data_IF_276660780731
#
_entry.id   IF_276660780731
#
_cell.length_a   1.000
_cell.length_b   1.000
_cell.length_c   1.000
_cell.angle_alpha   90.00
_cell.angle_beta   90.00
_cell.angle_gamma   90.00
#
_symmetry.space_group_name_H-M   'P 1'
#
loop_
_entity.id
_entity.type
_entity.pdbx_description
1 polymer ?
#
# COMPACT_ATOMS: atom_id res chain seq x y z
N UNK A 1 -4.05 -20.60 23.89
CA UNK A 1 -4.80 -20.51 23.12
C UNK A 1 -4.56 -19.02 23.20
N UNK A 2 -3.87 -18.23 21.32
CA UNK A 2 -3.45 -17.35 21.84
C UNK A 2 -4.41 -16.82 20.76
N UNK A 3 -5.71 -16.11 21.19
CA UNK A 3 -6.48 -15.60 20.39
C UNK A 3 -5.71 -14.19 19.79
N UNK A 4 -5.49 -14.86 18.77
CA UNK A 4 -5.11 -13.69 17.18
C UNK A 4 -6.54 -12.65 17.46
N UNK A 5 -5.72 -11.31 17.80
CA UNK A 5 -7.00 -10.22 17.58
C UNK A 5 -7.08 -10.02 15.98
N UNK A 6 -8.35 -10.74 16.07
CA UNK A 6 -8.67 -10.51 14.38
C UNK A 6 -9.37 -9.03 14.69
N UNK A 7 -9.33 -8.08 13.83
CA UNK A 7 -9.77 -6.92 13.53
C UNK A 7 -10.37 -6.86 12.62
N UNK A 8 -11.68 -7.61 12.65
CA UNK A 8 -12.61 -7.22 11.55
C UNK A 8 -13.34 -6.05 11.44
N UNK A 9 -13.44 -5.12 9.99
CA UNK A 9 -14.17 -4.02 10.12
C UNK A 9 -14.79 -3.71 11.40
N UNK A 10 -15.55 -4.29 12.31
CA UNK A 10 -16.32 -4.42 13.54
C UNK A 10 -14.85 -3.85 14.87
N UNK A 11 -13.84 -4.36 14.33
CA UNK A 11 -12.71 -4.33 15.10
C UNK A 11 -11.73 -2.69 15.43
N UNK A 12 -12.75 -1.90 14.52
CA UNK A 12 -12.43 -0.65 14.63
C UNK A 12 -13.10 -0.07 15.50
N UNK A 13 -14.33 -0.55 15.83
CA UNK A 13 -14.93 -0.16 17.50
C UNK A 13 -14.22 -0.67 18.49
N UNK A 14 -13.34 -2.04 18.52
CA UNK A 14 -12.68 -2.30 19.46
C UNK A 14 -11.21 -1.31 19.90
N UNK A 15 -10.34 -1.20 18.57
CA UNK A 15 -9.60 -0.29 18.67
C UNK A 15 -9.72 1.25 18.68
N UNK A 16 -10.77 1.85 18.58
CA UNK A 16 -11.42 2.88 18.55
C UNK A 16 -11.91 2.99 20.41
N UNK A 17 -12.34 2.14 20.86
CA UNK A 17 -12.52 2.10 22.25
C UNK A 17 -11.35 2.28 22.81
N UNK A 18 -10.51 1.62 22.59
CA UNK A 18 -9.22 1.24 23.60
C UNK A 18 -8.35 2.58 23.38
N UNK A 19 -8.42 3.63 22.28
CA UNK A 19 -7.99 5.02 21.91
C UNK A 19 -9.13 6.16 22.63
N UNK A 20 -10.44 5.43 23.37
CA UNK A 20 -11.28 6.64 23.61
C UNK A 20 -12.07 7.50 22.52
N UNK A 21 -12.00 6.66 21.27
CA UNK A 21 -12.66 7.44 20.12
C UNK A 21 -14.26 6.63 20.36
N UNK A 22 -15.31 7.41 20.16
CA UNK A 22 -16.63 7.13 20.40
C UNK A 22 -17.21 6.44 19.05
N UNK A 23 -17.82 5.70 18.72
CA UNK A 23 -18.45 5.23 17.83
C UNK A 23 -19.26 5.55 16.74
N UNK A 24 -19.79 7.31 16.91
CA UNK A 24 -20.23 8.03 16.48
C UNK A 24 -19.29 9.29 15.62
N UNK A 25 -18.33 9.09 15.98
CA UNK A 25 -17.03 9.78 15.35
C UNK A 25 -16.53 8.75 13.97
N UNK A 26 -17.06 7.45 13.86
CA UNK A 26 -16.52 6.71 13.12
C UNK A 26 -17.47 6.90 11.98
N UNK A 27 -18.76 7.36 12.33
CA UNK A 27 -19.70 7.14 11.00
C UNK A 27 -20.35 8.42 10.50
N UNK A 28 -19.55 9.34 10.53
CA UNK A 28 -19.57 10.27 9.61
C UNK A 28 -18.45 10.29 8.56
N UNK A 29 -19.07 9.42 6.97
CA UNK A 29 -18.63 10.07 6.17
C UNK A 29 -17.68 11.70 5.70
N UNK A 30 -17.18 11.84 6.13
CA UNK A 30 -16.49 13.23 5.16
C UNK A 30 -15.57 12.51 4.16
N UNK A 31 -15.63 13.09 2.90
CA UNK A 31 -14.39 13.16 1.51
C UNK A 31 -13.13 13.16 2.03
N UNK A 32 -12.86 11.97 1.81
CA UNK A 32 -11.21 11.76 2.26
C UNK A 32 -10.32 12.70 1.61
N UNK A 33 -9.60 12.97 1.92
CA UNK A 33 -8.35 13.63 1.06
C UNK A 33 -7.58 12.64 1.19
N UNK A 34 -6.45 13.11 -0.19
CA UNK A 34 -5.41 12.07 -0.04
C UNK A 34 -4.60 12.49 0.50
N UNK A 35 -4.09 10.72 0.83
CA UNK A 35 -3.03 10.79 2.06
C UNK A 35 -1.76 10.55 1.29
N UNK A 36 -0.36 11.24 2.14
CA UNK A 36 0.72 10.89 1.70
C UNK A 36 1.18 9.08 1.42
N UNK A 37 2.16 9.41 0.65
CA UNK A 37 3.02 7.79 0.16
C UNK A 37 3.73 7.82 0.86
N UNK A 38 4.72 6.87 1.65
CA UNK A 38 5.80 6.51 2.07
C UNK A 38 6.28 4.80 0.95
N UNK A 39 7.48 5.00 0.49
CA UNK A 39 8.04 3.66 0.21
C UNK A 39 9.75 4.08 0.32
N UNK A 40 9.93 2.77 -0.25
CA UNK A 40 11.48 2.78 -0.14
C UNK A 40 11.56 2.94 -1.94
N UNK A 41 12.63 3.92 -1.78
CA UNK A 41 13.22 4.28 -3.28
C UNK A 41 14.38 3.74 -3.72
N UNK A 42 14.57 2.36 -4.93
CA UNK A 42 15.60 1.89 -4.92
C UNK A 42 16.75 2.13 -6.28
N UNK A 43 16.23 2.99 -6.27
CA UNK A 43 17.11 3.71 -7.87
C UNK A 43 18.25 5.22 -6.86
N UNK A 44 19.00 5.24 -7.79
CA UNK A 44 20.02 6.61 -7.23
C UNK A 44 19.13 7.74 -7.60
N UNK A 45 19.33 8.97 -6.63
CA UNK A 45 18.41 10.19 -7.72
C UNK A 45 19.85 10.85 -8.59
N UNK A 46 20.15 11.31 -9.50
CA UNK A 46 21.33 11.57 -10.05
C UNK A 46 20.93 13.39 -10.41
N UNK A 47 21.84 13.80 -9.64
CA UNK A 47 22.09 15.41 -10.05
C UNK A 47 22.71 16.03 -10.94
N UNK A 48 23.57 16.84 -11.16
CA UNK A 48 24.63 17.69 -12.14
C UNK A 48 25.55 18.54 -11.30
N UNK A 49 26.90 18.45 -10.99
CA UNK A 49 27.76 18.98 -10.78
C UNK A 49 28.61 19.58 -11.64
N UNK A 50 28.96 21.21 -11.74
CA UNK A 50 29.76 21.62 -12.31
C UNK A 50 31.07 20.76 -12.02
N UNK A 51 31.96 20.15 -12.51
CA UNK A 51 33.33 20.03 -11.84
C UNK A 51 34.19 20.13 -12.87
N UNK A 52 34.96 21.59 -12.98
CA UNK A 52 36.38 22.36 -14.02
C UNK A 52 35.96 22.43 -15.06
N UNK A 53 34.55 23.07 -14.81
CA UNK A 53 33.52 23.93 -15.73
C UNK A 53 32.77 22.64 -17.16
N UNK A 54 32.79 21.36 -16.07
CA UNK A 54 32.12 20.50 -17.02
C UNK A 54 30.85 19.90 -15.79
N UNK A 55 29.96 19.64 -16.72
CA UNK A 55 28.69 18.91 -16.29
C UNK A 55 28.78 17.79 -16.01
N UNK A 56 28.58 17.54 -14.84
CA UNK A 56 28.89 15.26 -14.67
C UNK A 56 27.82 15.40 -14.03
N UNK A 57 27.34 13.92 -14.28
CA UNK A 57 26.15 13.62 -13.18
C UNK A 57 26.53 12.78 -11.89
N UNK A 58 26.12 13.40 -10.57
CA UNK A 58 26.43 12.89 -9.34
C UNK A 58 25.33 12.15 -8.68
N UNK A 59 25.14 11.22 -7.94
CA UNK A 59 24.63 10.69 -7.30
C UNK A 59 24.37 11.61 -6.02
N UNK A 60 23.21 12.09 -5.93
CA UNK A 60 21.96 13.52 -4.68
C UNK A 60 21.74 12.49 -3.49
N UNK A 61 20.86 11.60 -4.10
CA UNK A 61 20.23 10.85 -2.90
C UNK A 61 20.52 9.17 -3.63
N UNK A 62 21.08 8.54 -2.41
CA UNK A 62 21.47 6.77 -2.13
C UNK A 62 19.93 6.37 -2.91
N UNK A 63 20.60 4.92 -3.24
CA UNK A 63 19.70 4.27 -3.97
C UNK A 63 19.36 3.28 -1.87
N UNK A 64 18.02 3.24 -1.78
CA UNK A 64 17.39 2.38 -0.63
C UNK A 64 16.68 3.77 0.37
N UNK A 65 16.75 4.78 0.43
CA UNK A 65 16.22 6.08 0.90
C UNK A 65 15.17 5.78 0.47
N UNK A 66 14.32 6.31 2.08
CA UNK A 66 13.03 6.33 2.03
C UNK A 66 12.13 7.46 1.48
N UNK A 67 11.24 7.55 0.49
CA UNK A 67 11.07 8.72 -0.07
C UNK A 67 9.33 8.59 0.35
N UNK A 68 8.70 10.01 1.04
CA UNK A 68 7.62 10.57 1.30
C UNK A 68 6.87 11.23 0.09
N UNK A 69 5.78 10.58 -0.37
CA UNK A 69 5.53 12.04 -1.36
C UNK A 69 4.41 12.68 -0.50
N UNK A 70 4.09 14.10 -0.06
CA UNK A 70 3.47 14.42 0.34
C UNK A 70 2.40 14.98 -0.77
N UNK A 71 1.33 15.17 -0.82
CA UNK A 71 0.39 15.21 -2.08
C UNK A 71 -0.14 16.55 -2.02
N UNK A 72 0.19 17.72 -2.44
CA UNK A 72 -0.68 18.71 -2.68
C UNK A 72 -1.78 18.92 -3.50
N UNK A 73 -2.35 20.43 -3.38
CA UNK A 73 -3.61 20.22 -4.08
C UNK A 73 -3.35 20.34 -5.77
N UNK A 74 -2.14 21.04 -6.43
CA UNK A 74 -1.86 20.54 -7.37
C UNK A 74 -0.86 19.73 -7.93
N UNK A 75 0.29 19.63 -7.26
CA UNK A 75 1.61 19.33 -7.16
C UNK A 75 1.50 18.19 -5.96
N UNK A 76 2.50 17.29 -6.27
CA UNK A 76 3.30 16.40 -5.11
C UNK A 76 4.80 16.83 -4.67
N UNK A 77 5.41 17.09 -3.84
CA UNK A 77 6.19 16.81 -3.41
C UNK A 77 6.80 15.95 -2.72
N UNK A 78 8.37 16.02 -3.22
CA UNK A 78 8.75 14.74 -2.47
C UNK A 78 10.12 14.89 -1.27
N UNK A 79 9.91 14.66 -0.46
CA UNK A 79 11.11 14.22 0.50
C UNK A 79 12.16 12.41 0.63
N UNK A 80 13.30 12.85 1.03
CA UNK A 80 14.02 11.98 1.28
C UNK A 80 15.21 11.37 2.61
N UNK A 81 14.85 10.53 2.73
CA UNK A 81 15.94 10.49 4.23
C UNK A 81 16.21 8.87 4.21
N UNK A 82 17.65 8.57 4.58
CA UNK A 82 18.20 7.36 5.16
C UNK A 82 17.39 6.74 5.66
N UNK A 83 17.17 7.56 6.86
CA UNK A 83 16.40 7.34 8.62
C UNK A 83 14.91 7.57 8.53
N UNK A 84 14.35 7.31 9.60
CA UNK A 84 13.22 7.27 9.31
C UNK A 84 12.24 7.05 10.85
N UNK A 85 11.48 7.80 11.37
CA UNK A 85 10.70 6.79 12.33
C UNK A 85 9.46 6.76 12.07
N UNK A 86 8.44 5.80 12.11
CA UNK A 86 6.93 5.78 12.13
C UNK A 86 6.40 5.39 13.18
N UNK A 87 5.57 6.23 13.55
CA UNK A 87 4.34 5.85 14.74
C UNK A 87 2.64 4.99 14.09
N UNK A 88 2.80 3.78 13.87
CA UNK A 88 2.01 3.23 12.75
C UNK A 88 0.36 2.93 14.01
N UNK A 89 -0.09 3.34 13.31
CA UNK A 89 -1.97 3.83 13.94
C UNK A 89 -2.27 2.71 13.70
N UNK A 90 -2.78 1.68 12.65
CA UNK A 90 -3.09 0.37 11.68
C UNK A 90 -2.12 -0.01 10.65
N UNK A 91 -3.02 -1.13 10.81
CA UNK A 91 -2.31 -2.13 9.36
C UNK A 91 -3.67 -2.63 8.70
N UNK A 92 -3.52 -2.41 7.55
CA UNK A 92 -4.37 -3.67 6.72
C UNK A 92 -3.75 -4.20 5.52
N UNK A 93 -4.51 -5.46 4.89
CA UNK A 93 -3.81 -6.12 4.01
C UNK A 93 -4.49 -6.37 2.38
N UNK A 94 -4.19 -6.44 1.71
CA UNK A 94 -5.03 -6.83 0.23
C UNK A 94 -3.73 -7.22 -0.18
N UNK A 95 -4.84 -7.98 -1.55
CA UNK A 95 -3.69 -8.82 -2.64
C UNK A 95 -3.81 -7.91 -3.49
N UNK A 96 -2.48 -7.43 -4.76
CA UNK A 96 -2.71 -7.00 -5.55
C UNK A 96 -1.83 -8.01 -6.92
N UNK A 97 -2.45 -7.88 -8.42
CA UNK A 97 -1.72 -8.30 -9.45
C UNK A 97 -1.27 -7.10 -10.33
N UNK A 98 -0.25 -6.81 -11.01
CA UNK A 98 -0.17 -6.38 -12.36
C UNK A 98 -0.76 -6.79 -13.44
N UNK A 99 -1.30 -6.31 -14.55
CA UNK A 99 -1.97 -7.34 -15.82
C UNK A 99 -1.07 -6.00 -16.80
N UNK A 100 0.06 -6.63 -17.56
CA UNK A 100 0.18 -5.71 -18.23
C UNK A 100 -0.03 -5.63 -19.81
N UNK A 101 -0.34 -4.28 -20.09
CA UNK A 101 -1.39 -4.38 -21.61
C UNK A 101 -0.12 -4.20 -22.45
N UNK A 102 0.04 -5.56 -23.44
CA UNK A 102 1.31 -5.88 -23.94
C UNK A 102 1.04 -5.01 -25.35
N UNK A 103 -0.15 -4.66 -25.98
CA UNK A 103 -0.26 -3.77 -26.61
C UNK A 103 -0.74 -2.50 -26.96
N UNK A 104 -0.23 -1.79 -25.69
CA UNK A 104 -0.85 -0.19 -25.16
C UNK A 104 0.22 0.61 -26.60
N UNK A 105 -0.74 1.18 -26.76
CA UNK A 105 0.05 2.54 -27.32
C UNK A 105 0.42 3.46 -26.79
N UNK A 106 1.67 4.20 -26.75
CA UNK A 106 2.37 5.54 -26.20
C UNK A 106 1.80 6.34 -25.52
N UNK A 107 0.52 6.36 -25.46
CA UNK A 107 -0.65 7.64 -24.66
C UNK A 107 -1.65 6.21 -24.01
N UNK A 108 -1.49 4.69 -23.81
CA UNK A 108 -2.54 3.92 -23.35
C UNK A 108 -1.35 3.50 -22.03
N UNK A 109 -2.21 3.25 -21.02
CA UNK A 109 -1.60 2.74 -19.58
C UNK A 109 -0.92 1.40 -20.45
N UNK A 110 0.10 1.11 -19.70
CA UNK A 110 0.75 0.00 -20.07
C UNK A 110 0.57 -1.02 -19.08
N UNK A 111 -0.04 -0.83 -18.38
CA UNK A 111 -1.32 -2.05 -17.66
C UNK A 111 -2.06 -1.36 -16.35
N UNK A 112 -2.84 -2.34 -15.57
CA UNK A 112 -3.70 -2.34 -14.54
C UNK A 112 -3.49 -2.99 -13.73
N UNK A 113 -3.62 -2.56 -11.90
CA UNK A 113 -3.31 -3.06 -11.05
C UNK A 113 -4.69 -3.63 -10.58
N UNK A 114 -4.88 -5.25 -10.95
CA UNK A 114 -6.00 -5.59 -10.64
C UNK A 114 -5.75 -5.44 -8.29
N UNK A 115 -6.77 -5.30 -7.64
CA UNK A 115 -6.21 -5.12 -6.56
C UNK A 115 -8.10 -5.53 -5.85
N UNK A 116 -7.64 -6.13 -4.47
CA UNK A 116 -8.81 -6.41 -3.66
C UNK A 116 -8.93 -5.39 -2.68
N UNK A 117 -10.20 -5.27 -1.82
CA UNK A 117 -10.23 -4.49 -0.54
C UNK A 117 -9.65 -4.87 0.15
N UNK A 118 -9.20 -3.55 1.26
CA UNK A 118 -8.34 -4.09 2.72
C UNK A 118 -9.44 -4.51 3.08
N UNK A 119 -8.46 -5.50 4.17
CA UNK A 119 -8.85 -6.35 5.54
C UNK A 119 -7.76 -6.66 5.92
N UNK A 120 -8.39 -6.86 7.57
CA UNK A 120 -7.85 -7.23 8.67
C UNK A 120 -6.73 -8.63 8.20
N UNK A 121 -7.31 -9.43 7.61
CA UNK A 121 -6.67 -10.44 7.04
C UNK A 121 -6.94 -11.28 5.35
N UNK A 122 -6.14 -11.86 5.30
CA UNK A 122 -5.65 -12.36 4.20
C UNK A 122 -6.45 -14.18 3.62
N UNK A 123 -7.15 -13.78 4.75
CA UNK A 123 -7.76 -15.90 5.14
C UNK A 123 -9.09 -15.80 4.36
N UNK A 124 -9.75 -14.86 4.40
CA UNK A 124 -11.26 -14.78 3.97
C UNK A 124 -10.97 -14.30 2.40
N UNK A 125 -11.95 -14.45 1.56
CA UNK A 125 -12.28 -14.43 -0.11
C UNK A 125 -12.88 -12.46 -0.01
N UNK A 126 -12.07 -12.46 -0.80
CA UNK A 126 -11.69 -10.82 -1.04
C UNK A 126 -12.11 -10.07 -2.60
N UNK A 127 -13.31 -9.68 -2.13
CA UNK A 127 -13.42 -8.88 -3.56
C UNK A 127 -12.74 -8.30 -4.27
N UNK A 128 -12.50 -8.03 -5.56
CA UNK A 128 -11.39 -7.37 -6.66
C UNK A 128 -12.00 -6.65 -7.24
N UNK A 129 -11.38 -5.50 -8.19
CA UNK A 129 -12.10 -4.56 -9.13
C UNK A 129 -12.59 -5.18 -10.84
N UNK A 130 -11.90 -6.58 -10.66
CA UNK A 130 -12.40 -7.26 -11.81
C UNK A 130 -13.66 -7.95 -11.58
N UNK A 131 -14.49 -8.24 -10.62
CA UNK A 131 -15.57 -9.12 -10.29
C UNK A 131 -15.60 -10.39 -9.72
N UNK A 132 -14.08 -10.57 -9.81
CA UNK A 132 -13.74 -12.11 -8.96
C UNK A 132 -13.00 -11.64 -7.62
N UNK A 133 -12.72 -13.08 -7.11
CA UNK A 133 -12.37 -12.98 -5.50
C UNK A 133 -10.62 -13.19 -5.79
N UNK A 134 -10.08 -12.39 -4.69
CA UNK A 134 -8.62 -12.87 -4.15
C UNK A 134 -7.58 -12.46 -5.65
N UNK A 135 -8.08 -11.55 -6.56
CA UNK A 135 -7.45 -11.05 -7.91
C UNK A 135 -7.41 -12.66 -9.02
N UNK A 136 -8.37 -13.42 -8.92
CA UNK A 136 -8.27 -14.54 -9.06
C UNK A 136 -7.70 -16.28 -8.55
N UNK A 137 -7.23 -16.14 -7.85
CA UNK A 137 -7.19 -17.01 -6.88
C UNK A 137 -7.65 -17.99 -6.10
N UNK A 138 -7.81 -19.01 -6.48
CA UNK A 138 -8.64 -20.05 -5.30
C UNK A 138 -8.90 -19.98 -4.03
N UNK A 139 -9.94 -19.33 -3.26
CA UNK A 139 -10.56 -19.58 -2.39
C UNK A 139 -9.74 -20.39 -1.31
N UNK A 140 -9.49 -20.12 0.01
CA UNK A 140 -9.54 -20.74 0.86
C UNK A 140 -7.57 -21.51 0.91
N UNK A 141 -6.83 -22.46 1.86
CA UNK A 141 -5.16 -22.70 1.63
C UNK A 141 -5.97 -24.00 0.68
N UNK A 142 -4.32 -24.01 0.01
CA UNK A 142 -4.13 -24.42 -1.37
C UNK A 142 -3.09 -25.99 -0.71
N UNK A 143 -3.64 -26.77 -0.36
CA UNK A 143 -3.03 -28.18 -0.07
C UNK A 143 -1.62 -28.32 -0.60
N UNK A 144 -1.72 -28.16 -2.37
CA UNK A 144 -0.69 -28.79 -3.46
C UNK A 144 -1.16 -27.81 -4.02
N UNK A 145 0.31 -27.02 -4.31
CA UNK A 145 0.54 -26.08 -5.54
C UNK A 145 0.69 -26.83 -6.51
N UNK A 146 1.69 -27.62 -6.65
CA UNK A 146 1.74 -28.78 -7.67
C UNK A 146 0.79 -29.00 -8.11
N UNK A 147 -0.10 -29.76 -7.60
CA UNK A 147 -1.14 -30.13 -8.63
C UNK A 147 -2.25 -29.44 -9.12
N UNK A 148 -2.09 -27.64 -8.87
CA UNK A 148 -2.77 -26.68 -9.72
C UNK A 148 -1.93 -27.16 -11.52
N UNK A 149 -3.06 -26.50 -12.27
CA UNK A 149 -2.83 -26.45 -13.55
C UNK A 149 -1.05 -25.15 -13.69
N UNK A 150 -0.62 -25.21 -14.90
CA UNK A 150 0.60 -24.28 -14.98
C UNK A 150 0.19 -22.76 -14.97
N UNK A 151 -1.27 -22.59 -15.55
CA UNK A 151 -2.17 -21.50 -15.93
C UNK A 151 -2.18 -20.81 -14.68
N UNK A 152 -2.90 -21.52 -13.08
CA UNK A 152 -3.37 -21.35 -11.97
C UNK A 152 -1.87 -20.97 -11.26
N UNK A 153 -0.87 -21.62 -11.63
CA UNK A 153 0.40 -21.49 -10.47
C UNK A 153 0.57 -20.21 -11.02
N UNK A 154 0.82 -20.05 -12.33
CA UNK A 154 1.51 -18.45 -12.89
C UNK A 154 0.50 -17.35 -12.38
N UNK A 155 -0.65 -17.34 -12.34
CA UNK A 155 -1.39 -16.23 -12.22
C UNK A 155 -0.95 -16.48 -10.61
N UNK A 156 -1.17 -17.28 -9.41
CA UNK A 156 -0.90 -17.32 -8.19
C UNK A 156 0.58 -16.44 -7.77
N UNK A 157 1.69 -16.59 -8.57
CA UNK A 157 2.90 -16.20 -8.49
C UNK A 157 3.27 -14.84 -8.82
N UNK A 158 1.80 -14.28 -9.75
CA UNK A 158 1.88 -12.39 -10.04
C UNK A 158 1.11 -12.34 -8.97
N UNK A 159 0.40 -12.95 -8.03
CA UNK A 159 -0.56 -12.20 -6.52
C UNK A 159 0.41 -12.05 -5.78
N UNK A 160 0.54 -10.77 -5.66
CA UNK A 160 1.59 -10.13 -4.13
C UNK A 160 0.33 -9.86 -3.00
N UNK A 161 0.82 -10.32 -1.86
CA UNK A 161 0.14 -10.12 -0.74
C UNK A 161 1.03 -8.75 -0.40
N UNK A 162 0.22 -7.63 0.00
CA UNK A 162 0.14 -6.20 0.17
C UNK A 162 0.11 -5.82 1.32
N UNK A 163 1.09 -5.98 3.01
CA UNK A 163 0.65 -5.12 4.04
C UNK A 163 0.89 -3.51 3.61
N UNK A 164 -0.88 -3.25 4.31
CA UNK A 164 -0.90 -1.37 4.17
C UNK A 164 -0.62 -0.90 5.61
N UNK A 165 0.27 0.18 5.90
CA UNK A 165 0.64 0.61 7.32
C UNK A 165 0.25 1.93 6.83
N UNK A 166 -0.91 2.50 7.82
CA UNK A 166 -1.29 3.48 8.11
C UNK A 166 -0.54 4.24 9.55
N UNK A 167 -0.03 5.28 9.15
CA UNK A 167 0.42 6.33 10.73
C UNK A 167 0.91 7.45 10.33
N UNK A 168 1.41 8.09 10.93
CA UNK A 168 2.72 9.53 11.52
C UNK A 168 4.11 8.81 10.91
N UNK A 169 4.78 9.61 10.03
CA UNK A 169 5.93 9.71 9.55
C UNK A 169 6.79 10.90 10.17
N UNK A 170 7.97 10.70 11.29
CA UNK A 170 9.40 11.71 11.13
C UNK A 170 10.22 11.10 9.95
N UNK A 171 11.03 12.12 9.44
CA UNK A 171 12.27 12.13 8.71
C UNK A 171 13.20 12.59 9.17
N UNK A 172 14.46 12.02 9.47
CA UNK A 172 15.68 12.45 10.08
C UNK A 172 16.46 12.58 9.02
N UNK A 173 16.43 13.99 9.03
CA UNK A 173 17.68 15.40 8.21
C UNK A 173 17.13 15.06 6.51
N UNK A 174 15.31 15.49 6.47
CA UNK A 174 14.98 15.15 5.24
C UNK A 174 15.77 16.13 3.82
N UNK A 175 15.62 15.43 2.91
CA UNK A 175 16.08 16.30 1.49
C UNK A 175 15.54 16.09 0.88
N UNK A 176 14.92 17.58 -0.13
CA UNK A 176 14.32 17.43 -1.38
C UNK A 176 14.92 16.51 -2.59
N UNK A 177 13.70 16.72 -3.92
CA UNK A 177 14.24 15.77 -4.84
C UNK A 177 15.97 16.56 -5.42
N UNK A 178 16.81 17.50 -5.07
CA UNK A 178 17.85 17.86 -5.51
C UNK A 178 19.24 17.63 -4.43
N UNK A 179 18.88 16.92 -3.06
CA UNK A 179 19.48 16.52 -2.17
C UNK A 179 19.75 17.95 -1.26
N UNK A 180 18.84 18.85 -1.39
CA UNK A 180 19.26 19.91 -0.75
C UNK A 180 18.55 20.03 1.13
N UNK A 181 18.91 19.72 1.56
CA UNK A 181 18.25 19.58 3.15
C UNK A 181 17.37 20.51 3.10
N UNK A 182 16.41 20.24 3.91
CA UNK A 182 15.05 20.64 4.12
C UNK A 182 14.56 19.94 5.41
N UNK A 183 13.16 20.97 6.21
CA UNK A 183 12.51 21.13 7.03
C UNK A 183 10.96 20.21 7.09
N UNK A 184 11.14 19.01 7.62
CA UNK A 184 9.36 18.24 7.47
C UNK A 184 9.37 18.02 8.80
N UNK A 185 7.67 18.74 9.46
CA UNK A 185 7.35 18.04 10.63
C UNK A 185 6.77 16.28 10.53
N UNK A 186 5.94 16.40 11.63
CA UNK A 186 5.73 14.72 11.65
C UNK A 186 4.29 14.98 10.32
N UNK A 187 4.12 13.82 9.46
CA UNK A 187 3.56 13.58 8.25
C UNK A 187 2.62 12.48 8.46
N UNK A 188 1.20 12.39 8.15
CA UNK A 188 0.76 11.77 8.02
C UNK A 188 1.10 10.43 7.12
N UNK A 189 0.77 8.86 6.95
CA UNK A 189 1.27 8.54 5.76
C UNK A 189 0.78 7.25 5.49
N UNK A 190 0.40 7.01 4.20
CA UNK A 190 -0.17 5.04 4.03
C UNK A 190 1.61 4.42 2.86
N UNK A 191 1.96 3.53 3.51
CA UNK A 191 2.94 2.74 3.00
C UNK A 191 2.40 0.98 2.64
N UNK A 192 2.30 1.28 1.34
CA UNK A 192 2.24 0.04 0.74
C UNK A 192 3.19 -1.27 0.10
N UNK A 193 3.27 -1.96 1.08
CA UNK A 193 4.22 -2.90 1.40
C UNK A 193 3.98 -4.38 0.99
N UNK A 194 4.54 -4.40 -0.49
CA UNK A 194 4.79 -6.00 -1.66
C UNK A 194 5.88 -6.49 -1.87
N UNK A 195 6.98 -5.79 -1.10
CA UNK A 195 8.32 -7.05 -1.04
C UNK A 195 7.85 -8.06 0.23
N UNK A 196 8.37 -9.07 -0.26
CA UNK A 196 8.24 -10.34 0.90
C UNK A 196 9.06 -9.50 1.86
N UNK A 197 10.26 -9.77 1.74
CA UNK A 197 11.33 -9.56 2.87
C UNK A 197 10.64 -8.61 3.60
N UNK A 198 10.75 -7.13 3.11
CA UNK A 198 10.08 -5.82 4.19
C UNK A 198 8.67 -6.28 4.49
N UNK A 199 7.25 -6.78 3.99
CA UNK A 199 6.63 -7.72 4.18
C UNK A 199 6.45 -8.28 5.42
N UNK A 200 7.87 -8.97 5.42
CA UNK A 200 8.36 -10.03 6.84
C UNK A 200 8.64 -8.88 8.19
N UNK A 201 9.48 -8.18 7.61
CA UNK A 201 10.66 -7.53 8.07
C UNK A 201 9.24 -6.89 9.43
N UNK A 202 8.69 -5.68 8.63
CA UNK A 202 7.70 -5.04 9.59
C UNK A 202 6.53 -6.13 9.94
N UNK A 203 6.05 -7.31 9.64
CA UNK A 203 5.74 -8.15 10.45
C UNK A 203 5.85 -8.46 11.41
N UNK A 204 7.22 -9.05 11.67
CA UNK A 204 7.68 -9.62 12.97
C UNK A 204 7.41 -8.23 13.92
N UNK A 205 7.92 -7.23 13.57
CA UNK A 205 7.62 -5.72 14.43
C UNK A 205 6.03 -5.60 15.05
N UNK A 206 5.33 -5.31 14.38
CA UNK A 206 3.73 -5.83 14.55
C UNK A 206 3.42 -6.76 15.25
N UNK A 207 4.06 -7.90 15.09
CA UNK A 207 3.97 -9.03 15.97
C UNK A 207 4.43 -9.11 17.59
N UNK A 208 5.19 -8.30 17.63
CA UNK A 208 6.06 -7.70 19.25
C UNK A 208 5.08 -6.84 19.42
N UNK A 209 4.22 -6.01 19.05
CA UNK A 209 2.87 -5.27 20.13
C UNK A 209 1.69 -6.28 20.31
N UNK A 210 1.48 -7.03 19.60
CA UNK A 210 0.69 -8.35 20.25
C UNK A 210 1.01 -8.90 21.01
N UNK A 211 2.52 -9.77 21.22
CA UNK A 211 3.23 -10.27 21.88
C UNK A 211 3.37 -9.39 23.33
N UNK A 212 3.37 -8.64 23.33
CA UNK A 212 4.02 -7.04 24.68
C UNK A 212 2.35 -6.86 24.63
N UNK A 213 1.23 -7.09 24.54
CA UNK A 213 -0.12 -6.33 24.82
C UNK A 213 -0.01 -4.63 24.68
N UNK A 214 0.86 -4.46 23.40
CA UNK A 214 0.77 -3.05 23.31
C UNK A 214 0.45 -1.88 22.40
N UNK A 215 -0.70 -0.86 22.30
CA UNK A 215 -1.01 -0.37 20.88
C UNK A 215 0.07 0.27 20.05
N UNK A 216 0.23 -0.23 18.69
CA UNK A 216 1.07 0.33 18.10
C UNK A 216 1.61 1.72 17.84
N UNK A 217 -0.37 2.42 17.95
CA UNK A 217 0.13 4.03 17.94
C UNK A 217 0.35 4.90 19.03
N UNK A 218 1.30 4.27 20.30
CA UNK A 218 1.64 4.25 21.41
C UNK A 218 3.43 4.24 21.48
N UNK A 219 3.63 3.91 20.39
CA UNK A 219 5.41 3.27 20.06
C UNK A 219 5.67 3.76 18.67
N UNK A 220 6.78 4.48 18.92
CA UNK A 220 7.58 4.07 17.21
C UNK A 220 8.40 2.98 16.70
N UNK A 221 8.53 2.71 15.47
CA UNK A 221 9.17 1.76 15.10
C UNK A 221 10.16 2.41 14.50
N UNK A 222 11.52 2.42 14.84
CA UNK A 222 12.54 3.20 13.71
C UNK A 222 12.95 2.34 12.79
N UNK A 223 13.48 3.05 11.61
CA UNK A 223 13.97 2.54 10.12
C UNK A 223 15.25 2.84 9.89
N UNK A 224 15.95 2.52 10.38
CA UNK A 224 17.59 2.70 10.52
C UNK A 224 18.18 2.38 9.17
N UNK A 225 17.93 2.73 8.17
CA UNK A 225 18.17 2.52 6.74
C UNK A 225 17.76 1.48 6.02
N UNK A 226 18.52 1.18 5.40
CA UNK A 226 17.76 0.05 3.98
C UNK A 226 19.02 -1.18 4.12
N UNK A 227 18.48 -2.28 3.50
CA UNK A 227 19.62 -3.58 3.64
C UNK A 227 19.51 -3.56 1.96
N UNK A 228 20.46 -3.36 1.51
CA UNK A 228 20.34 -3.71 -0.31
C UNK A 228 20.87 -5.47 -0.68
N UNK A 229 19.66 -6.10 -1.26
CA UNK A 229 19.53 -7.14 -1.43
C UNK A 229 20.21 -7.18 -3.46
N UNK A 230 20.75 -8.01 -3.62
CA UNK A 230 21.06 -8.13 -5.31
C UNK A 230 19.87 -8.82 -5.98
N UNK A 231 19.74 -8.39 -7.11
CA UNK A 231 18.57 -9.46 -8.19
C UNK A 231 19.56 -10.70 -8.85
N UNK A 232 19.08 -11.54 -9.55
CA UNK A 232 20.10 -12.32 -10.97
C UNK A 232 20.19 -11.52 -12.11
N UNK A 233 19.54 -10.55 -11.89
CA UNK A 233 19.66 -9.58 -13.54
C UNK A 233 20.93 -8.41 -12.95
N UNK A 234 21.71 -7.90 -11.62
CA UNK A 234 22.65 -7.32 -11.63
C UNK A 234 21.72 -5.64 -10.56
N UNK A 235 20.36 -5.99 -10.52
CA UNK A 235 20.06 -4.64 -10.21
C UNK A 235 19.81 -5.24 -8.76
N UNK A 236 19.81 -3.86 -8.06
CA UNK A 236 18.90 -4.14 -6.50
C UNK A 236 18.21 -3.48 -5.71
N UNK A 237 17.46 -4.40 -4.64
CA UNK A 237 16.12 -3.89 -4.28
C UNK A 237 16.61 -4.02 -2.48
N UNK A 238 15.92 -2.97 -1.85
CA UNK A 238 15.88 -2.45 -0.61
C UNK A 238 14.99 -2.78 0.01
N UNK A 239 15.07 -3.31 1.24
CA UNK A 239 14.55 -4.07 2.30
C UNK A 239 14.72 -2.93 3.69
N UNK A 240 13.82 -2.84 4.21
CA UNK A 240 14.20 -1.85 5.51
C UNK A 240 14.19 -2.58 6.78
N UNK A 241 15.16 -1.49 7.47
CA UNK A 241 16.43 -2.43 8.73
C UNK A 241 14.90 -1.91 9.70
N UNK A 242 14.35 -2.42 10.69
CA UNK A 242 13.24 -1.94 11.60
C UNK A 242 13.73 -2.72 13.03
N UNK A 243 13.28 -1.14 14.00
CA UNK A 243 13.30 -1.53 15.42
C UNK A 243 12.10 -0.99 16.74
N UNK A 244 11.83 -1.64 17.25
CA UNK A 244 10.36 -0.92 17.64
C UNK A 244 10.84 -0.26 19.24
N UNK A 245 11.12 0.37 19.41
CA UNK A 245 11.48 0.71 20.86
C UNK A 245 9.83 0.77 22.00
N UNK A 246 10.41 -0.27 22.67
CA UNK A 246 9.26 -0.48 23.87
C UNK A 246 9.33 0.65 25.29
N UNK A 247 10.76 1.00 25.39
CA UNK A 247 10.85 2.17 26.66
C UNK A 247 10.24 3.05 26.57
N UNK A 248 10.04 3.70 25.62
CA UNK A 248 9.05 4.66 25.29
C UNK A 248 7.75 4.72 25.21
N UNK A 249 6.68 5.72 25.49
CA UNK A 249 5.47 5.58 25.24
C UNK A 249 4.98 6.51 25.09
N UNK A 250 3.81 7.09 24.10
CA UNK A 250 3.56 8.31 23.48
C UNK A 250 1.89 8.14 24.02
N UNK A 251 1.26 9.59 24.66
CA UNK A 251 0.09 9.49 25.07
C UNK A 251 -1.26 9.75 23.52
N UNK A 252 -2.07 9.06 23.95
CA UNK A 252 -3.29 9.01 22.49
C UNK A 252 -3.89 10.92 22.53
N UNK A 253 -3.75 11.72 21.48
CA UNK A 253 -4.23 12.90 21.76
C UNK A 253 -5.41 12.69 20.72
N UNK A 254 -6.12 13.55 21.06
CA UNK A 254 -7.41 13.91 20.27
C UNK A 254 -6.84 14.47 18.86
N UNK A 255 -5.78 14.58 18.56
CA UNK A 255 -5.42 14.82 16.94
C UNK A 255 -5.41 13.44 16.24
N UNK A 256 -4.47 12.41 17.40
CA UNK A 256 -4.57 11.27 16.72
C UNK A 256 -5.75 10.53 16.79
N UNK A 257 -6.57 10.79 17.61
CA UNK A 257 -7.99 10.38 17.37
C UNK A 257 -8.96 10.32 16.04
N UNK A 258 -8.35 11.84 15.54
CA UNK A 258 -9.05 12.26 14.59
C UNK A 258 -8.64 11.65 13.40
N UNK A 259 -6.97 11.60 13.32
CA UNK A 259 -6.27 10.83 12.30
C UNK A 259 -6.45 9.92 12.24
N UNK A 260 -6.79 8.94 13.38
CA UNK A 260 -7.21 7.67 12.83
C UNK A 260 -8.46 7.42 12.09
N UNK A 261 -9.64 8.47 12.58
CA UNK A 261 -11.00 8.56 11.82
C UNK A 261 -10.39 8.54 10.69
N UNK A 262 -9.53 9.53 9.92
CA UNK A 262 -9.27 9.93 8.47
C UNK A 262 -9.09 8.58 7.78
N UNK A 263 -8.07 7.82 8.76
CA UNK A 263 -7.53 6.69 7.95
C UNK A 263 -8.63 5.83 7.64
N UNK A 264 -9.58 5.62 8.62
CA UNK A 264 -10.87 4.68 8.95
C UNK A 264 -11.59 4.96 7.73
N UNK A 265 -12.02 6.42 7.29
CA UNK A 265 -12.83 6.90 6.27
C UNK A 265 -11.99 6.51 4.81
N UNK A 266 -10.96 6.89 4.99
CA UNK A 266 -10.13 6.61 3.45
C UNK A 266 -9.98 5.39 3.25
N UNK A 267 -9.92 4.26 4.08
CA UNK A 267 -10.29 2.80 3.71
C UNK A 267 -11.49 2.08 3.32
N UNK A 268 -12.99 3.27 3.93
CA UNK A 268 -13.99 2.48 3.84
C UNK A 268 -14.10 3.46 2.26
N UNK A 269 -13.52 4.43 2.04
CA UNK A 269 -13.98 4.78 0.24
C UNK A 269 -13.15 3.95 -0.66
N UNK A 270 -11.97 3.28 -0.15
CA UNK A 270 -11.18 2.96 -0.85
C UNK A 270 -11.90 1.02 -1.10
N UNK A 271 -12.46 0.82 -0.47
CA UNK A 271 -13.66 -0.58 -0.43
C UNK A 271 -14.74 -0.53 -1.03
N UNK A 272 -15.09 1.12 -0.82
CA UNK A 272 -16.25 0.99 -1.45
C UNK A 272 -16.47 0.98 -2.95
N UNK A 273 -15.19 1.68 -3.02
CA UNK A 273 -14.89 1.77 -5.00
C UNK A 273 -14.04 0.81 -5.14
N UNK A 274 -14.08 -0.61 -4.80
CA UNK A 274 -13.11 -1.70 -5.13
C UNK A 274 -14.74 -2.37 -4.86
N UNK A 275 -15.67 -2.20 -4.01
CA UNK A 275 -16.74 -2.87 -4.51
C UNK A 275 -17.60 -2.50 -5.16
N UNK A 276 -17.89 -1.21 -5.35
CA UNK A 276 -18.58 -0.64 -7.16
C UNK A 276 -18.01 -1.62 -7.93
N UNK A 277 -16.80 -1.21 -8.34
CA UNK A 277 -15.86 -1.99 -9.37
C UNK A 277 -16.33 -3.18 -9.70
N UNK A 278 -16.60 -4.20 -8.57
CA UNK A 278 -16.72 -5.37 -8.82
C UNK A 278 -18.18 -5.70 -9.03
N UNK A 279 -19.28 -4.90 -8.62
CA UNK A 279 -20.56 -4.92 -9.04
C UNK A 279 -20.94 -4.92 -10.12
N UNK A 280 -20.29 -4.16 -10.69
CA UNK A 280 -20.30 -3.19 -12.46
C UNK A 280 -20.36 -4.55 -12.93
N UNK A 281 -18.70 -5.07 -12.70
CA UNK A 281 -18.17 -6.62 -13.61
C UNK A 281 -19.06 -7.86 -13.22
N UNK A 282 -19.65 -7.80 -12.18
CA UNK A 282 -20.54 -8.90 -12.13
C UNK A 282 -21.82 -8.82 -12.71
N UNK A 283 -22.49 -7.69 -13.05
CA UNK A 283 -23.56 -7.43 -13.47
C UNK A 283 -23.25 -7.36 -15.16
N UNK A 284 -22.35 -6.81 -15.79
CA UNK A 284 -22.19 -7.27 -16.64
C UNK A 284 -21.51 -8.69 -17.31
N UNK A 285 -21.30 -9.59 -16.24
CA UNK A 285 -21.56 -11.10 -16.60
C UNK A 285 -22.65 -11.66 -16.45
N UNK A 286 -23.52 -11.43 -16.07
CA UNK A 286 -24.92 -11.86 -15.42
C UNK A 286 -26.08 -11.68 -16.48
N UNK A 287 -25.78 -10.50 -17.25
CA UNK A 287 -26.14 -9.73 -18.32
C UNK A 287 -25.30 -10.32 -19.56
N UNK A 288 -24.85 -10.84 -20.03
CA UNK A 288 -24.18 -10.63 -21.60
C UNK A 288 -24.73 -10.27 -22.89
N UNK A 289 -24.47 -9.32 -22.89
CA UNK A 289 -24.67 -8.93 -24.48
C UNK A 289 -25.17 -9.90 -25.50
N UNK A 290 -26.53 -9.84 -25.90
CA UNK A 290 -27.07 -10.67 -26.04
C UNK A 290 -26.57 -11.44 -27.92
N UNK A 291 -26.50 -12.62 -28.29
CA UNK A 291 -25.59 -12.69 -29.71
C UNK A 291 -27.04 -12.00 -30.38
N UNK A 292 -27.91 -11.44 -30.06
CA UNK A 292 -28.79 -10.77 -30.89
C UNK A 292 -28.39 -9.00 -31.25
N UNK A 293 -27.74 -8.18 -30.54
CA UNK A 293 -27.11 -7.42 -30.18
C UNK A 293 -25.55 -7.13 -31.01
N UNK A 294 -25.46 -8.36 -30.34
CA UNK A 294 -23.80 -8.33 -31.32
C UNK A 294 -24.09 -8.47 -33.35
N UNK A 295 -25.37 -8.98 -33.54
CA UNK A 295 -25.46 -8.72 -34.61
C UNK A 295 -25.85 -7.74 -35.36
N UNK A 296 -27.04 -6.69 -34.08
CA UNK A 296 -27.23 -5.82 -34.55
C UNK A 296 -25.68 -4.50 -35.04
N UNK A 297 -24.86 -4.76 -34.33
CA UNK A 297 -23.69 -4.26 -34.70
C UNK A 297 -22.79 -4.76 -35.60
N UNK A 298 -22.76 -5.35 -35.92
CA UNK A 298 -22.25 -6.11 -37.30
C UNK A 298 -22.35 -5.85 -38.64
N UNK A 299 -24.26 -5.32 -38.69
CA UNK A 299 -25.11 -5.40 -39.42
C UNK A 299 -25.16 -3.66 -40.19
N UNK A 300 -24.53 -2.70 -39.07
CA UNK A 300 -24.32 -1.72 -39.47
C UNK A 300 -23.17 -1.63 -39.79
N UNK A 301 -22.00 -1.83 -39.58
CA UNK A 301 -20.67 -2.09 -40.01
C UNK A 301 -20.35 -2.48 -41.63
N UNK A 302 -21.51 -3.16 -42.47
CA UNK A 302 -21.41 -3.56 -43.61
C UNK A 302 -22.11 -2.39 -44.50
N UNK A 303 -22.56 -1.58 -43.82
CA UNK A 303 -22.61 -0.80 -45.10
C UNK A 303 -21.76 1.09 -44.83
N UNK A 304 -20.96 0.44 -45.53
CA UNK A 304 -20.13 1.48 -46.54
C UNK A 304 -19.25 1.19 -47.64
#
# INVERSE_FOLDING_TARGET
>A
MNEMININTDSYADLAKAMGISAETITQTKKSGSINRLRIWHSPIMGQEEIKGKKVKVEVIEGGAYRLEVIGDKDSTFYYSTNISIRPFMQRFMLRRYIANTGAKPNEPKGMFHRTVMSDTLNSDLKDNTGRFNCGKPSGYIEDFQALSPDMQDLIRQIKRVRVVFGVVTMDEPVDENGEPTTLGDVPFIWEIDNKDAYKTLGDEFAQFITKSRLPIQHMIHLNGTKANALPNGSSFYTPQAETNFSESFDITADDQKLFGDFVDWIKNFNAYICKEWEEKVGDRQNPVSEDDIKTVDDFIDIE
#
